data_IF_289484076362
#
_entry.id   IF_289484076362
#
_cell.length_a   1.000
_cell.length_b   1.000
_cell.length_c   1.000
_cell.angle_alpha   90.00
_cell.angle_beta   90.00
_cell.angle_gamma   90.00
#
_symmetry.space_group_name_H-M   'P 1'
#
loop_
_entity.id
_entity.type
_entity.pdbx_description
1 polymer ?
#
# COMPACT_ATOMS: atom_id res chain seq x y z
N UNK A 1 12.08 -19.31 -8.55
CA UNK A 1 10.60 -19.28 -8.18
C UNK A 1 10.68 -19.28 -6.47
N UNK A 2 11.87 -19.62 -6.08
CA UNK A 2 11.96 -19.29 -4.05
C UNK A 2 11.94 -17.32 -4.41
N UNK A 3 12.32 -16.67 -5.04
CA UNK A 3 12.79 -15.47 -5.10
C UNK A 3 11.63 -14.98 -5.13
N UNK A 4 10.67 -15.08 -5.80
CA UNK A 4 9.56 -14.64 -6.15
C UNK A 4 8.84 -15.21 -4.92
N UNK A 5 8.44 -15.91 -4.08
CA UNK A 5 7.91 -16.47 -3.19
C UNK A 5 8.07 -15.53 -1.60
N UNK A 6 9.53 -15.32 -1.66
CA UNK A 6 10.05 -14.44 -0.48
C UNK A 6 9.57 -13.43 -0.78
N UNK A 7 9.62 -12.39 -2.11
CA UNK A 7 9.51 -10.89 -2.77
C UNK A 7 7.93 -11.06 -1.75
N UNK A 8 7.34 -11.88 -2.76
CA UNK A 8 5.59 -11.95 -2.09
C UNK A 8 5.09 -11.86 -0.80
N UNK A 9 5.83 -12.86 0.06
CA UNK A 9 5.67 -12.68 1.22
C UNK A 9 6.17 -11.28 1.87
N UNK A 10 7.14 -10.53 1.51
CA UNK A 10 7.73 -9.44 2.17
C UNK A 10 6.73 -9.01 1.38
N UNK A 11 6.17 -8.71 0.25
CA UNK A 11 5.75 -7.32 0.07
C UNK A 11 3.74 -7.58 0.79
N UNK A 12 3.70 -8.51 1.56
CA UNK A 12 2.57 -8.75 2.28
C UNK A 12 3.03 -8.28 3.75
N UNK A 13 3.79 -8.67 4.02
CA UNK A 13 4.16 -8.33 5.44
C UNK A 13 4.58 -6.50 5.39
N UNK A 14 5.47 -6.08 4.38
CA UNK A 14 5.74 -4.55 4.40
C UNK A 14 3.70 -3.63 4.40
N UNK A 15 2.96 -4.49 3.46
CA UNK A 15 2.01 -3.74 3.52
C UNK A 15 0.89 -3.69 4.92
N UNK A 16 0.68 -4.61 5.09
CA UNK A 16 0.50 -5.00 6.63
C UNK A 16 0.85 -4.31 7.83
N UNK A 17 2.29 -4.62 7.74
CA UNK A 17 2.74 -3.94 8.96
C UNK A 17 3.41 -2.18 8.85
N UNK A 18 3.46 -2.31 8.06
CA UNK A 18 4.32 -0.11 7.98
C UNK A 18 3.49 0.52 6.73
N UNK A 19 3.10 0.04 5.29
CA UNK A 19 2.24 0.77 4.97
C UNK A 19 0.89 1.27 4.70
N UNK A 20 -0.16 -0.03 5.08
CA UNK A 20 -1.77 0.38 5.57
C UNK A 20 -1.49 1.56 6.95
N UNK A 21 -0.57 0.61 7.85
CA UNK A 21 -0.43 1.52 8.84
C UNK A 21 -0.52 2.78 8.93
N UNK A 22 0.44 3.47 8.10
CA UNK A 22 0.98 4.45 8.21
C UNK A 22 0.49 5.59 6.59
N UNK A 23 -0.74 5.11 5.97
CA UNK A 23 -1.36 5.59 4.51
C UNK A 23 -3.10 6.29 5.56
N UNK A 24 -3.03 5.09 7.19
CA UNK A 24 -4.43 5.16 7.68
C UNK A 24 -4.11 6.61 8.63
N UNK A 25 -2.65 6.67 9.23
CA UNK A 25 -2.58 7.29 10.18
C UNK A 25 -2.58 8.91 9.46
N UNK A 26 -1.58 8.98 8.50
CA UNK A 26 -1.85 10.11 7.87
C UNK A 26 -3.16 10.66 7.24
N UNK A 27 -3.96 9.78 6.80
CA UNK A 27 -5.42 9.99 6.34
C UNK A 27 -6.34 10.25 7.74
N UNK A 28 -6.00 9.93 8.86
CA UNK A 28 -6.95 10.22 9.97
C UNK A 28 -6.10 11.82 10.49
N UNK A 29 -4.54 12.06 10.55
CA UNK A 29 -4.63 13.10 10.68
C UNK A 29 -4.58 14.49 9.98
N UNK A 30 -5.27 13.90 8.15
CA UNK A 30 -5.70 15.24 7.69
C UNK A 30 -7.22 15.37 7.93
N UNK A 31 -8.18 14.65 8.22
CA UNK A 31 -9.64 14.23 8.62
C UNK A 31 -9.50 15.27 10.51
N UNK A 32 -8.66 14.95 11.00
CA UNK A 32 -8.45 15.65 12.05
C UNK A 32 -8.40 17.41 11.96
N UNK A 33 -7.04 17.58 11.16
CA UNK A 33 -6.63 18.69 11.09
C UNK A 33 -7.99 19.57 10.15
N UNK A 34 -8.67 19.19 8.74
CA UNK A 34 -9.65 19.75 8.29
C UNK A 34 -10.73 20.24 9.51
N UNK A 35 -11.12 19.09 9.89
CA UNK A 35 -12.08 19.28 11.00
C UNK A 35 -11.86 20.32 11.98
N UNK A 36 -11.03 20.26 12.90
CA UNK A 36 -10.42 22.02 13.72
C UNK A 36 -10.79 22.61 12.65
N UNK A 37 -9.76 23.26 11.58
CA UNK A 37 -10.20 24.27 10.70
C UNK A 37 -11.37 24.82 10.39
N UNK A 38 -12.43 24.48 10.07
CA UNK A 38 -13.61 24.12 9.82
C UNK A 38 -14.48 24.49 11.03
N UNK A 39 -14.36 24.03 12.62
CA UNK A 39 -14.66 25.16 13.82
C UNK A 39 -14.02 26.08 13.80
N UNK A 40 -12.73 26.87 13.58
CA UNK A 40 -12.00 27.65 13.87
C UNK A 40 -12.63 29.16 12.48
N UNK A 41 -12.39 28.53 11.32
CA UNK A 41 -12.79 29.54 10.03
C UNK A 41 -13.51 28.67 9.66
N UNK A 42 -15.45 28.68 9.64
CA UNK A 42 -16.30 27.75 9.15
C UNK A 42 -15.85 27.96 7.36
N UNK A 43 -15.38 29.05 7.13
CA UNK A 43 -15.35 29.51 5.43
C UNK A 43 -14.73 28.95 4.88
N UNK A 44 -13.35 27.91 5.66
CA UNK A 44 -12.72 27.17 4.90
C UNK A 44 -13.11 26.15 4.31
N UNK A 45 -13.00 25.79 2.65
CA UNK A 45 -13.43 25.16 2.19
C UNK A 45 -13.33 23.46 2.70
N UNK A 46 -12.16 23.42 2.49
CA UNK A 46 -11.71 22.10 3.18
C UNK A 46 -11.63 20.72 1.76
N UNK A 47 -11.56 21.76 0.29
CA UNK A 47 -11.74 20.65 -0.64
C UNK A 47 -10.57 19.71 -1.06
N UNK A 48 -9.15 20.74 -0.83
CA UNK A 48 -8.00 19.67 -0.57
C UNK A 48 -8.01 18.85 0.60
N UNK A 49 -8.11 19.02 1.35
CA UNK A 49 -8.06 17.96 2.50
C UNK A 49 -9.37 16.96 2.17
N UNK A 50 -9.82 17.00 1.88
CA UNK A 50 -11.36 16.25 2.11
C UNK A 50 -11.31 15.19 0.79
N UNK A 51 -10.72 15.80 -0.61
CA UNK A 51 -10.34 15.54 -1.71
C UNK A 51 -9.42 14.13 -1.45
N UNK A 52 -8.56 14.33 -0.23
CA UNK A 52 -7.25 13.62 -0.29
C UNK A 52 -7.65 12.59 0.39
N UNK A 53 -8.21 13.03 1.59
CA UNK A 53 -8.78 11.88 2.82
C UNK A 53 -9.60 11.10 1.91
N UNK A 54 -10.34 11.26 0.86
CA UNK A 54 -11.48 9.92 0.21
C UNK A 54 -10.52 9.27 -0.48
N UNK A 55 -9.48 9.55 -1.06
CA UNK A 55 -8.98 9.00 -1.96
C UNK A 55 -7.84 8.64 -1.34
N UNK A 56 -7.36 8.62 0.03
CA UNK A 56 -6.47 7.90 0.51
C UNK A 56 -7.08 6.22 1.35
N UNK A 57 -8.45 6.81 1.62
CA UNK A 57 -9.61 5.44 2.49
C UNK A 57 -9.61 4.62 1.28
N UNK A 58 -9.77 5.47 0.44
CA UNK A 58 -10.05 3.96 -0.69
C UNK A 58 -9.04 3.50 -1.34
N UNK A 59 -7.45 4.11 -1.67
CA UNK A 59 -5.97 3.15 -1.31
C UNK A 59 -6.04 2.25 -0.05
N UNK A 60 -6.39 2.41 0.99
CA UNK A 60 -6.48 1.47 2.33
C UNK A 60 -6.85 0.33 1.94
N UNK A 61 -8.27 0.78 1.21
CA UNK A 61 -8.94 -0.79 1.58
C UNK A 61 -8.69 -1.14 -0.13
N UNK A 62 -8.14 -0.89 -0.88
CA UNK A 62 -7.67 -1.54 -2.44
C UNK A 62 -6.41 -2.25 -1.70
N UNK A 63 -5.10 -1.53 -1.09
CA UNK A 63 -4.52 -1.93 -0.27
C UNK A 63 -4.75 -3.22 0.27
N UNK A 64 -5.94 -2.89 1.13
CA UNK A 64 -5.55 -4.27 2.09
C UNK A 64 -6.54 -5.24 1.19
N UNK A 65 -7.41 -5.18 -0.04
CA UNK A 65 -8.37 -6.27 -0.63
C UNK A 65 -6.62 -7.09 -1.42
N UNK A 66 -5.86 -6.17 -1.97
CA UNK A 66 -4.98 -6.71 -2.56
C UNK A 66 -3.62 -7.74 -1.89
N UNK A 67 -3.89 -7.35 -0.89
CA UNK A 67 -2.65 -7.87 0.78
C UNK A 67 -3.56 -9.23 0.80
N UNK A 68 -4.89 -9.04 1.20
CA UNK A 68 -5.74 -10.61 1.27
C UNK A 68 -5.75 -12.07 0.32
N UNK A 69 -5.21 -11.21 -0.62
CA UNK A 69 -5.63 -11.72 -2.14
C UNK A 69 -4.05 -12.44 -2.37
N UNK A 70 -3.16 -11.51 -2.34
CA UNK A 70 -1.60 -12.11 -2.31
C UNK A 70 -1.79 -13.61 -1.31
N UNK A 71 -2.13 -12.70 -0.33
CA UNK A 71 -2.12 -13.98 1.08
C UNK A 71 -2.22 -15.15 0.53
N UNK A 72 -3.65 -15.20 0.23
CA UNK A 72 -4.46 -16.27 0.05
C UNK A 72 -3.61 -17.11 -1.22
N UNK A 73 -2.64 -16.26 -2.13
CA UNK A 73 -2.51 -17.33 -3.39
C UNK A 73 -1.47 -17.91 -2.61
N UNK A 74 -0.26 -17.15 -1.72
CA UNK A 74 0.54 -17.96 -1.20
C UNK A 74 0.71 -18.87 -0.63
N UNK A 75 -0.68 -18.92 0.42
CA UNK A 75 -0.70 -20.29 0.73
C UNK A 75 -1.39 -21.16 0.18
N UNK A 76 -1.89 -21.18 -1.13
CA UNK A 76 -2.21 -22.24 -1.84
C UNK A 76 -1.00 -22.94 -3.03
N UNK A 77 -0.35 -20.98 -3.04
CA UNK A 77 1.14 -21.42 -3.57
C UNK A 77 2.21 -23.05 -2.72
N UNK A 78 1.93 -22.62 -1.14
CA UNK A 78 2.78 -23.27 -0.52
C UNK A 78 2.44 -24.74 -0.28
N UNK A 79 1.47 -25.19 -0.61
CA UNK A 79 0.65 -26.81 -0.59
C UNK A 79 1.21 -27.67 -2.04
N UNK A 80 1.80 -26.43 -3.15
CA UNK A 80 2.08 -26.98 -4.25
C UNK A 80 3.35 -28.13 -4.36
N UNK A 81 3.32 -29.17 -4.75
CA UNK A 81 4.45 -30.01 -4.66
C UNK A 81 5.33 -29.83 -6.04
N UNK A 82 4.40 -30.33 -7.13
CA UNK A 82 4.53 -30.02 -8.41
C UNK A 82 5.18 -29.13 -9.12
N UNK A 83 6.47 -29.03 -9.50
CA UNK A 83 7.29 -28.05 -10.02
C UNK A 83 6.84 -27.41 -10.98
N UNK A 84 6.27 -28.17 -12.37
CA UNK A 84 5.57 -27.18 -13.09
C UNK A 84 4.29 -26.43 -12.53
N UNK A 85 3.67 -26.78 -11.84
CA UNK A 85 1.87 -26.27 -11.70
C UNK A 85 2.68 -25.26 -10.56
N UNK A 86 3.66 -25.25 -9.93
CA UNK A 86 4.27 -23.88 -9.11
C UNK A 86 4.63 -23.03 -9.82
N UNK A 87 5.75 -23.58 -11.18
CA UNK A 87 6.68 -22.53 -12.01
C UNK A 87 4.69 -21.65 -12.71
N UNK A 88 3.66 -22.38 -12.79
CA UNK A 88 2.62 -22.14 -13.68
C UNK A 88 1.67 -21.01 -12.99
N UNK A 89 1.70 -21.53 -11.13
CA UNK A 89 1.42 -20.47 -10.19
C UNK A 89 2.22 -19.23 -10.29
N UNK A 90 3.54 -19.42 -10.36
CA UNK A 90 3.90 -17.85 -10.40
C UNK A 90 3.73 -16.73 -11.25
N UNK A 91 3.63 -17.52 -12.64
CA UNK A 91 3.43 -16.86 -13.59
C UNK A 91 2.33 -16.49 -13.71
N UNK A 92 1.27 -17.34 -13.68
CA UNK A 92 -0.42 -17.17 -13.83
C UNK A 92 -1.17 -16.29 -12.51
N UNK A 93 -0.18 -16.68 -11.74
CA UNK A 93 -1.38 -15.81 -9.99
C UNK A 93 0.07 -14.88 -9.30
N UNK A 94 0.94 -15.81 -8.98
CA UNK A 94 1.55 -14.37 -7.98
C UNK A 94 2.01 -13.39 -8.67
N UNK A 95 2.77 -13.41 -9.90
CA UNK A 95 3.23 -12.21 -10.53
C UNK A 95 1.99 -11.09 -10.50
N UNK A 96 0.82 -11.35 -11.01
CA UNK A 96 0.23 -10.41 -11.65
C UNK A 96 -1.00 -10.18 -10.31
N UNK A 97 -0.88 -10.76 -8.96
CA UNK A 97 -1.40 -10.99 -7.70
C UNK A 97 -0.33 -9.33 -7.12
N UNK A 98 1.09 -9.79 -7.25
CA UNK A 98 1.99 -8.69 -6.70
C UNK A 98 2.05 -7.69 -7.38
N UNK A 99 1.88 -7.58 -9.04
CA UNK A 99 1.67 -6.01 -9.54
C UNK A 99 0.60 -5.36 -9.20
N UNK A 100 -1.11 -5.99 -8.52
CA UNK A 100 -1.97 -5.76 -8.35
C UNK A 100 -1.87 -4.60 -6.95
N UNK A 101 -0.66 -5.50 -6.18
CA UNK A 101 -0.73 -4.96 -4.72
C UNK A 101 0.29 -3.78 -4.97
N UNK A 102 1.03 -3.57 -5.75
CA UNK A 102 2.14 -2.61 -6.23
C UNK A 102 1.68 -1.58 -6.57
N UNK A 103 0.53 -1.32 -7.28
CA UNK A 103 0.04 -0.09 -8.08
C UNK A 103 -0.99 0.99 -7.22
N UNK A 104 -1.45 0.06 -6.38
CA UNK A 104 -2.48 1.22 -5.30
C UNK A 104 -0.99 1.77 -3.93
N UNK A 105 -0.24 0.45 -3.94
CA UNK A 105 0.65 1.37 -2.93
C UNK A 105 1.53 2.46 -3.62
N UNK A 106 2.02 2.73 -5.11
CA UNK A 106 2.65 3.23 -5.43
C UNK A 106 1.74 4.85 -5.43
N UNK A 107 0.25 4.35 -5.96
CA UNK A 107 -0.09 5.92 -5.73
C UNK A 107 0.04 6.13 -4.18
N UNK A 108 -0.19 5.51 -3.35
CA UNK A 108 -0.28 5.89 -1.61
C UNK A 108 1.02 6.46 -1.74
N UNK A 109 2.15 6.08 -1.68
CA UNK A 109 3.35 6.68 -1.76
C UNK A 109 3.69 8.03 -2.58
N UNK A 110 2.78 8.38 -3.27
CA UNK A 110 2.71 9.87 -3.97
C UNK A 110 2.11 10.22 -2.98
N UNK A 111 0.89 10.47 -2.74
CA UNK A 111 -0.28 11.18 -1.78
C UNK A 111 0.08 10.89 -0.52
N UNK A 112 0.93 10.68 0.27
CA UNK A 112 1.23 10.60 1.38
C UNK A 112 2.14 11.30 1.53
N UNK A 113 2.32 12.01 2.92
CA UNK A 113 3.94 12.83 3.48
C UNK A 113 4.90 12.20 3.37
N UNK A 114 5.32 12.90 3.17
CA UNK A 114 6.95 11.98 3.00
C UNK A 114 7.64 11.54 4.05
N UNK A 115 7.48 12.61 5.11
CA UNK A 115 7.80 12.31 6.23
C UNK A 115 6.84 11.13 7.02
N UNK A 116 5.63 11.10 6.71
CA UNK A 116 4.72 9.97 7.11
C UNK A 116 4.79 8.25 6.22
N UNK A 117 6.06 8.71 5.30
CA UNK A 117 6.12 7.41 4.34
C UNK A 117 7.33 6.18 4.96
N UNK A 118 7.01 5.14 5.32
CA UNK A 118 8.00 4.19 5.65
C UNK A 118 8.89 3.93 5.65
N UNK A 119 9.12 4.08 4.41
CA UNK A 119 10.59 3.71 3.25
C UNK A 119 11.43 5.24 2.70
N UNK A 120 12.57 4.76 2.31
CA UNK A 120 12.99 6.36 1.47
C UNK A 120 12.15 6.06 0.50
N UNK A 121 11.52 7.46 -0.69
CA UNK A 121 10.53 8.10 -1.46
C UNK A 121 12.31 7.77 -2.49
N UNK A 122 11.52 8.11 -4.29
CA UNK A 122 12.77 8.01 -5.28
C UNK A 122 13.79 9.12 -5.40
N UNK A 123 12.71 10.45 -4.26
CA UNK A 123 13.86 11.38 -4.17
C UNK A 123 14.86 11.11 -3.08
N UNK A 124 14.88 10.42 -2.43
CA UNK A 124 15.59 10.07 -1.43
C UNK A 124 16.52 9.31 -1.67
N UNK A 125 16.38 8.32 -2.40
CA UNK A 125 17.26 7.59 -3.31
C UNK A 125 17.69 8.51 -4.83
N UNK A 126 17.49 9.21 -5.49
CA UNK A 126 18.33 9.68 -6.17
C UNK A 126 19.38 11.09 -5.53
N UNK A 127 19.11 11.65 -4.51
CA UNK A 127 19.75 12.35 -3.69
C UNK A 127 20.60 12.03 -2.78
N UNK A 128 20.89 10.59 -1.97
CA UNK A 128 21.57 10.28 -1.45
C UNK A 128 21.09 10.47 -0.17
N UNK A 129 19.70 10.73 0.26
CA UNK A 129 19.05 11.21 1.63
C UNK A 129 18.77 9.80 2.36
N UNK A 130 19.24 8.76 3.50
CA UNK A 130 19.30 8.07 3.65
C UNK A 130 18.20 8.07 5.07
#
# INVERSE_FOLDING_TARGET
RKIVNIEAETMVDMARRQILPAVEKFSSKLAQDIAVKKSIAPVVSGIYETTLVTRLSDLVEDIDAAVEDLAAALATFHKIDDVTESANMVRDVLLPKMAALRAPCDEAEQRTAEGCWPFPTYGDLLFGVE
#
